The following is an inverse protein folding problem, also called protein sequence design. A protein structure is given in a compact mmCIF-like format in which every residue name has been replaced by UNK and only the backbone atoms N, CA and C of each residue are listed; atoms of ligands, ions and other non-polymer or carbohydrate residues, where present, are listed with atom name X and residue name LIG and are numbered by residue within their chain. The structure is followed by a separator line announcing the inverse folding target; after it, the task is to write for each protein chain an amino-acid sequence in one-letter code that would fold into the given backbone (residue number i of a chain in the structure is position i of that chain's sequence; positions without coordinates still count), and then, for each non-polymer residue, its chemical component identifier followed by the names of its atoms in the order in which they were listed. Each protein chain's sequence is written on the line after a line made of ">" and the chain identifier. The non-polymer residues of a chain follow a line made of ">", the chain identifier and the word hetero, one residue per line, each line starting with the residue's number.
data_IF_694950247621
#
_entry.id   IF_694950247621
#
_cell.length_a   1.000
_cell.length_b   1.000
_cell.length_c   1.000
_cell.angle_alpha   90.00
_cell.angle_beta   90.00
_cell.angle_gamma   90.00
#
_symmetry.space_group_name_H-M   'P 1'
#
loop_
_entity.id
_entity.type
_entity.pdbx_description
1 polymer ?
#
# COMPACT_ATOMS: atom_id res chain seq x y z
N UNK A 1 6.88 -22.26 15.86
CA UNK A 1 5.63 -21.89 15.29
C UNK A 1 6.17 -21.17 14.64
N UNK A 2 5.66 -21.04 12.98
CA UNK A 2 6.04 -19.87 12.13
C UNK A 2 5.26 -18.89 12.21
N UNK A 3 5.90 -17.42 12.47
CA UNK A 3 5.48 -16.55 12.24
C UNK A 3 4.50 -16.18 11.23
N UNK A 4 3.30 -15.82 11.52
CA UNK A 4 2.06 -14.92 10.24
C UNK A 4 2.81 -13.74 9.56
N UNK A 5 3.19 -14.11 8.37
CA UNK A 5 3.27 -13.05 7.55
C UNK A 5 2.16 -12.09 7.30
N UNK A 6 2.31 -10.60 7.15
CA UNK A 6 1.40 -9.66 6.99
C UNK A 6 1.98 -8.55 6.04
N UNK A 7 1.71 -8.33 4.81
CA UNK A 7 2.06 -7.61 3.69
C UNK A 7 0.69 -5.94 4.10
N UNK A 8 1.74 -5.21 4.10
CA UNK A 8 0.65 -3.76 3.80
C UNK A 8 1.75 -3.13 3.00
N UNK A 9 0.55 -3.28 2.17
CA UNK A 9 0.81 -2.35 0.62
C UNK A 9 -0.02 -1.09 0.65
N UNK A 10 1.09 0.13 0.48
CA UNK A 10 0.09 1.07 0.27
C UNK A 10 1.26 2.52 -0.22
N UNK A 11 0.54 3.45 0.20
CA UNK A 11 1.35 4.71 -0.16
C UNK A 11 2.04 5.75 0.44
N UNK A 12 2.07 6.83 0.77
CA UNK A 12 2.86 7.46 1.60
C UNK A 12 2.13 7.59 3.11
N UNK A 13 1.46 7.19 3.11
CA UNK A 13 1.27 7.07 4.48
C UNK A 13 1.34 6.06 5.01
N UNK A 14 1.51 4.58 4.11
CA UNK A 14 2.35 3.30 4.94
C UNK A 14 3.53 3.59 4.70
N UNK A 15 4.35 4.15 3.81
CA UNK A 15 5.99 4.50 3.85
C UNK A 15 6.04 5.19 5.24
N UNK A 16 5.23 6.13 5.63
CA UNK A 16 5.84 7.22 6.57
C UNK A 16 5.76 8.42 5.79
N UNK A 17 5.87 9.01 5.00
CA UNK A 17 6.26 10.71 4.74
C UNK A 17 5.95 11.03 5.74
N UNK A 18 6.82 12.32 5.76
CA UNK A 18 6.29 13.43 6.55
C UNK A 18 6.18 14.46 6.06
N UNK A 19 4.88 15.10 5.99
CA UNK A 19 4.36 16.69 5.41
C UNK A 19 5.61 17.75 5.77
N UNK A 20 5.73 17.87 4.22
CA UNK A 20 6.68 19.60 4.29
C UNK A 20 8.00 18.99 4.51
N UNK A 21 8.34 17.38 4.67
CA UNK A 21 9.75 17.89 4.61
C UNK A 21 10.53 16.72 3.17
N UNK A 22 9.52 17.59 2.05
CA UNK A 22 10.60 17.52 0.92
C UNK A 22 11.31 18.26 0.68
N UNK A 23 12.62 18.34 -0.14
CA UNK A 23 13.40 19.12 -0.39
C UNK A 23 13.35 18.64 -2.02
N UNK A 24 12.93 19.91 -2.67
CA UNK A 24 13.25 19.79 -4.21
C UNK A 24 14.19 19.70 -4.60
N UNK A 25 15.61 20.55 -3.96
CA UNK A 25 17.30 20.72 -4.37
C UNK A 25 17.70 19.03 -4.63
N UNK A 26 17.29 18.62 -3.39
CA UNK A 26 18.28 16.87 -3.40
C UNK A 26 17.32 15.81 -3.03
N UNK A 27 15.78 15.94 -4.10
CA UNK A 27 14.97 15.26 -3.77
C UNK A 27 15.16 14.28 -2.62
N UNK A 28 15.84 14.87 -1.09
CA UNK A 28 15.63 14.28 0.01
C UNK A 28 14.21 14.12 0.75
N UNK A 29 13.69 12.88 0.88
CA UNK A 29 12.28 13.00 1.78
C UNK A 29 12.55 12.34 3.34
N UNK A 30 12.24 12.84 4.31
CA UNK A 30 11.97 12.21 5.56
C UNK A 30 11.17 11.06 5.67
N UNK A 31 11.12 10.25 6.52
CA UNK A 31 10.37 9.18 6.92
C UNK A 31 10.05 9.25 8.18
N UNK A 32 9.24 8.99 8.90
CA UNK A 32 8.85 8.44 10.52
C UNK A 32 9.61 7.45 10.64
N UNK A 33 9.51 7.06 11.96
CA UNK A 33 10.64 6.08 12.31
C UNK A 33 9.64 4.79 12.45
N UNK A 34 10.13 3.27 12.37
CA UNK A 34 9.57 2.15 12.51
C UNK A 34 7.86 2.44 13.75
N UNK A 35 8.72 3.13 14.64
CA UNK A 35 8.06 2.90 15.99
C UNK A 35 6.80 4.09 15.70
N UNK A 36 6.37 4.87 14.69
CA UNK A 36 5.52 5.55 14.52
C UNK A 36 4.90 4.98 13.33
N UNK A 37 5.12 4.54 12.15
CA UNK A 37 4.65 4.26 10.82
C UNK A 37 3.27 3.22 11.77
N UNK A 38 2.27 3.51 10.97
CA UNK A 38 1.15 2.28 11.01
C UNK A 38 1.76 0.70 11.22
N UNK A 39 2.66 0.51 10.20
CA UNK A 39 2.74 -0.62 10.20
C UNK A 39 3.29 -1.60 11.29
N UNK A 40 4.52 -0.78 11.79
CA UNK A 40 5.38 -0.80 12.74
C UNK A 40 4.81 -1.29 13.98
N UNK A 41 3.51 0.04 14.22
CA UNK A 41 2.94 0.51 15.43
C UNK A 41 2.11 -1.32 16.03
N UNK A 42 1.71 -1.45 14.18
CA UNK A 42 0.76 -3.18 14.36
C UNK A 42 1.92 -4.15 14.72
N UNK A 43 2.45 -3.87 14.34
CA UNK A 43 3.99 -5.26 14.39
C UNK A 43 4.09 -5.44 16.01
N UNK A 44 4.44 -4.16 16.24
CA UNK A 44 4.43 -4.58 17.85
C UNK A 44 3.29 -4.61 18.67
N UNK A 45 2.36 -4.21 18.19
CA UNK A 45 0.94 -4.37 19.17
C UNK A 45 0.53 -6.18 18.80
N UNK A 46 0.81 -6.61 17.65
CA UNK A 46 0.86 -8.18 17.31
C UNK A 46 1.94 -9.11 17.93
N UNK A 47 2.93 -8.29 18.32
CA UNK A 47 3.83 -9.38 18.85
C UNK A 47 4.50 -10.03 17.90
N UNK A 48 5.30 -11.20 18.88
CA UNK A 48 6.44 -11.95 18.48
C UNK A 48 5.66 -12.75 17.19
N UNK A 49 4.60 -13.35 17.44
CA UNK A 49 3.46 -14.58 16.25
C UNK A 49 3.71 -13.89 14.77
N UNK A 50 3.85 -12.72 15.02
CA UNK A 50 3.84 -12.11 13.88
C UNK A 50 5.09 -11.25 12.71
N UNK A 51 4.89 -11.01 11.52
CA UNK A 51 6.38 -10.65 10.77
C UNK A 51 5.33 -9.81 9.90
N UNK A 52 5.48 -7.94 10.29
CA UNK A 52 5.10 -7.13 9.24
C UNK A 52 5.99 -6.51 8.38
N UNK A 53 5.61 -7.08 7.04
CA UNK A 53 6.42 -6.51 5.58
C UNK A 53 5.60 -5.19 5.08
N UNK A 54 6.46 -4.23 5.15
CA UNK A 54 5.97 -2.56 4.80
C UNK A 54 6.43 -2.41 3.31
N UNK A 55 5.51 -1.87 2.23
CA UNK A 55 5.63 -1.73 1.19
C UNK A 55 4.45 -0.73 0.86
N UNK A 56 5.06 0.51 1.28
CA UNK A 56 4.72 2.01 1.26
C UNK A 56 5.63 2.26 0.07
N UNK A 57 5.12 2.88 -1.07
CA UNK A 57 5.78 3.85 -1.76
C UNK A 57 4.97 5.05 -2.52
N UNK A 58 5.65 6.58 -2.07
CA UNK A 58 5.06 7.73 -2.11
C UNK A 58 4.63 7.61 -3.45
N UNK A 59 3.28 8.16 -3.93
CA UNK A 59 2.64 8.60 -4.82
C UNK A 59 2.27 7.44 -5.31
N UNK A 60 2.00 6.06 -4.87
CA UNK A 60 1.11 5.02 -5.25
C UNK A 60 -0.12 5.04 -5.17
N UNK A 61 -0.59 4.59 -6.88
CA UNK A 61 -1.74 5.16 -7.48
C UNK A 61 -2.26 3.27 -7.25
N UNK A 62 -3.52 3.37 -7.60
CA UNK A 62 -4.70 1.64 -7.89
C UNK A 62 -3.81 1.42 -9.04
N UNK A 63 -4.22 1.50 -9.97
CA UNK A 63 -3.73 0.96 -11.32
C UNK A 63 -3.72 2.43 -12.55
N UNK A 64 -3.12 3.32 -12.34
CA UNK A 64 -2.70 4.39 -13.08
C UNK A 64 -1.17 4.63 -12.46
N UNK A 65 -0.74 5.03 -14.29
CA UNK A 65 0.75 5.40 -13.82
C UNK A 65 0.44 7.04 -14.25
N UNK A 66 1.50 8.01 -13.69
CA UNK A 66 1.98 9.32 -13.72
C UNK A 66 2.57 9.27 -15.24
N UNK A 67 2.51 10.73 -15.77
CA UNK A 67 2.70 10.58 -16.87
C UNK A 67 4.16 10.54 -16.64
N UNK A 68 5.10 11.26 -16.03
CA UNK A 68 6.87 11.55 -15.86
C UNK A 68 7.00 10.34 -14.79
N UNK A 69 6.50 10.04 -14.33
CA UNK A 69 6.73 8.98 -12.88
C UNK A 69 6.82 7.55 -12.82
N UNK A 70 7.01 6.77 -13.56
CA UNK A 70 7.01 5.39 -14.18
C UNK A 70 6.77 4.65 -12.44
N UNK A 71 5.97 2.97 -12.16
CA UNK A 71 6.50 2.55 -11.25
C UNK A 71 5.69 2.57 -9.96
N UNK A 72 4.59 3.74 -10.01
CA UNK A 72 3.94 4.11 -9.00
C UNK A 72 2.32 3.69 -8.96
N UNK A 73 1.94 2.78 -10.41
CA UNK A 73 0.59 2.21 -10.55
C UNK A 73 1.06 0.85 -9.12
N UNK A 74 -0.18 0.74 -8.37
CA UNK A 74 -0.23 -0.74 -7.41
C UNK A 74 -0.12 -2.08 -8.16
N UNK A 75 -0.99 -2.24 -9.30
CA UNK A 75 -1.33 -3.16 -10.09
C UNK A 75 0.03 -3.51 -11.24
N UNK A 76 0.90 -2.56 -11.56
CA UNK A 76 1.94 -3.07 -12.26
C UNK A 76 3.66 -3.68 -11.27
N UNK A 77 3.23 -3.39 -9.94
CA UNK A 77 4.10 -3.94 -8.94
C UNK A 77 3.19 -5.07 -8.33
N UNK A 78 2.23 -5.37 -7.50
CA UNK A 78 1.51 -5.84 -6.65
C UNK A 78 2.26 -7.64 -7.23
N UNK A 79 1.68 -8.03 -8.34
CA UNK A 79 2.11 -9.46 -8.82
C UNK A 79 4.19 -9.70 -8.28
N UNK A 80 5.01 -8.98 -8.89
CA UNK A 80 5.92 -9.30 -8.30
C UNK A 80 6.14 -9.06 -6.96
N UNK A 81 5.86 -7.85 -6.08
CA UNK A 81 5.85 -8.11 -4.77
C UNK A 81 5.25 -9.05 -3.86
N UNK A 82 4.40 -9.59 -4.38
CA UNK A 82 3.32 -10.91 -3.65
C UNK A 82 4.94 -12.31 -3.82
N UNK A 83 5.09 -12.77 -5.02
CA UNK A 83 6.15 -13.71 -5.27
C UNK A 83 7.37 -13.63 -4.54
N UNK A 84 7.80 -12.13 -4.28
CA UNK A 84 8.79 -11.77 -3.61
C UNK A 84 8.94 -12.10 -1.98
N UNK A 85 7.87 -11.69 -1.44
CA UNK A 85 7.72 -11.79 -0.05
C UNK A 85 6.52 -13.25 0.39
N UNK A 86 6.10 -14.40 -0.62
CA UNK A 86 6.14 -15.05 -0.23
C UNK A 86 6.57 -16.26 0.70
N UNK A 87 5.63 -17.12 1.39
CA UNK A 87 4.29 -17.05 1.45
C UNK A 87 3.87 -16.25 2.85
N UNK A 88 2.44 -15.64 2.18
CA UNK A 88 2.02 -14.86 3.02
C UNK A 88 0.58 -14.97 3.30
N UNK A 89 0.12 -14.68 4.76
CA UNK A 89 -0.92 -14.93 5.91
C UNK A 89 -1.91 -14.35 5.47
N UNK A 90 -1.49 -12.60 4.96
CA UNK A 90 -2.93 -11.53 4.98
C UNK A 90 -2.47 -10.18 4.29
N UNK A 91 -2.63 -9.94 3.44
CA UNK A 91 -2.47 -8.69 3.03
C UNK A 91 -3.57 -7.50 3.07
N UNK A 92 -3.12 -6.29 3.62
CA UNK A 92 -3.33 -5.23 3.47
C UNK A 92 -3.58 -4.35 2.74
N UNK A 93 -4.52 -3.48 1.90
CA UNK A 93 -3.99 -2.49 0.68
C UNK A 93 -4.76 -1.61 1.60
N UNK A 94 -3.72 -0.25 1.49
CA UNK A 94 -4.14 1.42 1.59
C UNK A 94 -3.50 2.45 0.26
N UNK A 95 -4.72 2.75 -0.60
CA UNK A 95 -4.52 2.82 -2.07
C UNK A 95 -5.57 3.96 -2.13
N UNK A 96 -5.15 5.07 -3.04
CA UNK A 96 -6.75 5.51 -3.25
C UNK A 96 -6.20 7.27 -3.56
N UNK A 97 -6.00 7.94 -2.33
CA UNK A 97 -5.10 9.07 -2.26
C UNK A 97 -4.77 9.72 -3.06
N UNK A 98 -3.54 9.26 -3.67
CA UNK A 98 -2.81 9.44 -4.97
C UNK A 98 -3.68 9.67 -6.26
N UNK A 99 -5.06 8.75 -6.35
CA UNK A 99 -5.64 8.70 -7.97
C UNK A 99 -6.36 10.00 -7.52
N UNK A 100 -7.34 10.48 -6.75
CA UNK A 100 -7.93 12.10 -6.48
C UNK A 100 -7.18 13.33 -7.57
N UNK A 101 -6.01 13.41 -7.32
CA UNK A 101 -4.69 13.61 -8.56
C UNK A 101 -5.90 14.58 -9.41
N UNK A 102 -5.72 15.77 -9.86
CA UNK A 102 -6.17 16.17 -10.85
C UNK A 102 -6.06 15.58 -12.31
N UNK A 103 -4.18 15.58 -12.24
CA UNK A 103 -3.93 14.80 -13.22
C UNK A 103 -4.33 13.62 -14.13
N UNK A 104 -5.02 12.93 -12.62
CA UNK A 104 -5.74 11.65 -13.50
C UNK A 104 -7.18 11.85 -13.91
N UNK A 105 -7.89 12.53 -13.16
CA UNK A 105 -9.00 12.90 -13.34
C UNK A 105 -10.40 11.42 -13.37
N UNK A 106 -9.99 10.94 -12.45
CA UNK A 106 -10.81 9.83 -11.64
C UNK A 106 -11.43 9.84 -10.79
N UNK A 107 -13.01 9.43 -11.02
CA UNK A 107 -13.81 9.20 -10.23
C UNK A 107 -13.55 7.91 -9.25
N UNK A 108 -14.27 8.23 -8.13
CA UNK A 108 -14.72 7.34 -6.99
C UNK A 108 -15.17 5.30 -7.55
N UNK A 109 -15.66 5.92 -8.79
CA UNK A 109 -15.56 4.68 -9.28
C UNK A 109 -14.60 3.97 -9.86
N UNK A 110 -14.11 4.63 -10.87
CA UNK A 110 -12.29 4.34 -11.51
C UNK A 110 -11.65 3.59 -10.66
N UNK A 111 -10.93 4.89 -8.98
CA UNK A 111 -10.64 4.48 -8.20
C UNK A 111 -11.01 2.89 -7.28
N UNK A 112 -12.04 2.55 -7.26
CA UNK A 112 -12.43 1.29 -6.46
C UNK A 112 -12.17 0.77 -8.10
N UNK A 113 -12.57 0.22 -9.05
CA UNK A 113 -12.50 -0.92 -9.79
C UNK A 113 -11.03 -1.17 -9.93
N UNK A 114 -9.82 0.00 -9.54
CA UNK A 114 -8.57 0.16 -9.20
C UNK A 114 -8.42 -1.32 -8.39
N UNK A 115 -8.74 -0.87 -7.23
CA UNK A 115 -8.97 -1.21 -5.75
C UNK A 115 -9.12 -2.89 -6.36
N UNK A 116 -10.36 -2.74 -6.86
CA UNK A 116 -10.98 -4.12 -7.17
C UNK A 116 -9.70 -5.20 -7.85
N UNK A 117 -9.10 -4.83 -8.83
CA UNK A 117 -8.30 -5.10 -9.81
C UNK A 117 -6.68 -5.34 -9.21
N UNK A 118 -6.81 -4.77 -7.90
CA UNK A 118 -5.36 -5.38 -7.09
C UNK A 118 -5.99 -6.31 -6.24
N UNK A 119 -7.22 -6.73 -5.65
CA UNK A 119 -7.40 -7.77 -5.04
C UNK A 119 -7.78 -8.89 -5.68
N UNK A 120 -8.02 -8.59 -7.14
CA UNK A 120 -8.46 -9.81 -7.85
C UNK A 120 -7.10 -10.70 -8.13
N UNK A 121 -6.01 -9.90 -8.08
CA UNK A 121 -4.47 -9.88 -8.75
C UNK A 121 -3.80 -11.28 -7.54
N UNK A 122 -4.17 -10.62 -6.38
CA UNK A 122 -3.89 -11.31 -4.72
C UNK A 122 -4.38 -12.34 -5.19
N UNK A 123 -5.87 -12.37 -5.06
CA UNK A 123 -6.57 -14.17 -4.80
C UNK A 123 -6.06 -14.77 -5.70
N UNK A 124 -5.70 -14.26 -7.14
CA UNK A 124 -5.36 -14.91 -8.44
C UNK A 124 -3.75 -16.12 -8.17
N UNK A 125 -3.10 -15.70 -7.33
CA UNK A 125 -1.77 -15.73 -7.03
C UNK A 125 -1.90 -16.92 -6.04
N UNK A 126 -1.48 -18.20 -6.28
CA UNK A 126 -1.15 -19.24 -5.67
C UNK A 126 -0.06 -19.78 -4.33
N UNK A 127 0.49 -18.27 -4.12
CA UNK A 127 1.48 -17.79 -2.91
C UNK A 127 0.85 -17.11 -2.19
N UNK A 128 -0.81 -16.15 -2.40
CA UNK A 128 -1.85 -15.35 -1.88
C UNK A 128 -2.00 -15.79 -0.44
N UNK A 129 -2.32 -14.44 0.44
CA UNK A 129 -3.76 -15.49 1.46
C UNK A 129 -4.84 -16.07 0.54
N UNK A 130 -4.84 -17.54 1.18
CA UNK A 130 -6.17 -18.25 0.77
C UNK A 130 -7.20 -17.36 2.16
N UNK A 131 -7.63 -16.55 0.55
CA UNK A 131 -9.15 -15.73 1.14
C UNK A 131 -9.84 -15.34 2.67
N UNK A 132 -10.14 -13.90 2.98
CA UNK A 132 -11.18 -13.51 3.38
C UNK A 132 -10.56 -11.82 3.05
N UNK A 133 -11.78 -11.33 1.95
CA UNK A 133 -11.16 -9.56 1.36
C UNK A 133 -12.50 -9.55 2.14
N UNK A 134 -11.83 -8.39 3.75
CA UNK A 134 -12.62 -7.53 3.73
C UNK A 134 -12.38 -6.03 3.45
N UNK A 135 -12.91 -5.05 2.59
CA UNK A 135 -12.93 -3.85 1.89
C UNK A 135 -13.41 -3.33 3.11
N UNK A 136 -12.62 -1.97 3.75
CA UNK A 136 -12.64 -0.88 4.47
C UNK A 136 -12.71 -0.15 3.47
N UNK A 137 -13.31 0.56 3.21
CA UNK A 137 -12.99 2.17 2.39
C UNK A 137 -12.78 3.14 3.64
N UNK A 138 -11.39 3.91 2.97
CA UNK A 138 -10.94 4.84 3.50
C UNK A 138 -12.49 5.52 3.91
N UNK A 139 -12.84 5.97 5.27
CA UNK A 139 -13.60 6.94 5.79
C UNK A 139 -13.09 8.24 5.50
N UNK A 140 -13.24 9.34 4.88
CA UNK A 140 -12.44 10.31 4.31
C UNK A 140 -13.71 11.49 5.55
N UNK A 141 -13.07 11.37 6.37
CA UNK A 141 -13.74 12.84 6.98
C UNK A 141 -13.64 14.62 6.17
N UNK A 142 -14.28 14.97 5.63
CA UNK A 142 -13.86 15.92 5.11
C UNK A 142 -13.84 16.84 6.89
N UNK A 143 -12.61 17.47 6.64
CA UNK A 143 -12.41 18.60 7.84
C UNK A 143 -12.81 19.94 6.89
#
# INVERSE_FOLDING_TARGET
>A
MNKKSILCFGDSNTWGFIPGAFDPDTFYMERYSKTIRWPGVMENILGSDYNVIEEGLNGRTTNVEYPDLNGRSGTSYISPCLYSHSPLDIVIIQLGINDLKVIFDRDVRMITDGISEIIDMIQMTTFGPVSYTHLTLPTIYSV
#
